data_IF_948169114673
#
_entry.id   IF_948169114673
#
_cell.length_a   1.000
_cell.length_b   1.000
_cell.length_c   1.000
_cell.angle_alpha   90.00
_cell.angle_beta   90.00
_cell.angle_gamma   90.00
#
_symmetry.space_group_name_H-M   'P 1'
#
loop_
_entity.id
_entity.type
_entity.pdbx_description
1 polymer ?
#
# COMPACT_ATOMS: atom_id res chain seq x y z
N UNK A 1 2.34 -4.79 -25.01
CA UNK A 1 1.11 -5.03 -24.49
C UNK A 1 2.39 -4.64 -22.82
N UNK A 2 2.28 -3.23 -22.47
CA UNK A 2 2.74 -2.78 -20.87
C UNK A 2 2.90 -4.09 -19.67
N UNK A 3 3.10 -4.59 -19.80
CA UNK A 3 3.54 -6.05 -18.44
C UNK A 3 3.59 -5.39 -17.11
N UNK A 4 2.80 -4.57 -16.47
CA UNK A 4 3.30 -3.95 -14.99
C UNK A 4 3.09 -5.21 -14.48
N UNK A 5 4.34 -5.13 -13.20
CA UNK A 5 4.74 -6.34 -12.90
C UNK A 5 3.68 -6.86 -11.94
N UNK A 6 3.21 -8.15 -12.01
CA UNK A 6 2.24 -8.44 -11.20
C UNK A 6 2.15 -7.97 -9.47
N UNK A 7 3.48 -8.16 -9.12
CA UNK A 7 3.72 -7.44 -7.79
C UNK A 7 3.22 -5.98 -7.52
N UNK A 8 3.62 -5.65 -8.11
CA UNK A 8 3.36 -3.81 -8.02
C UNK A 8 1.81 -4.13 -8.30
N UNK A 9 0.73 -4.43 -8.74
CA UNK A 9 -0.34 -4.51 -9.12
C UNK A 9 -0.95 -5.16 -7.39
N UNK A 10 -0.34 -6.09 -7.35
CA UNK A 10 -0.59 -7.06 -5.98
C UNK A 10 -0.52 -6.29 -4.56
N UNK A 11 0.91 -5.27 -4.40
CA UNK A 11 1.64 -4.94 -3.73
C UNK A 11 0.64 -3.34 -3.29
N UNK A 12 0.75 -2.64 -4.53
CA UNK A 12 -0.15 -1.55 -4.56
C UNK A 12 -1.53 -1.43 -3.90
N UNK A 13 -2.10 -2.77 -4.21
CA UNK A 13 -3.60 -2.96 -4.18
C UNK A 13 -4.17 -3.05 -2.46
N UNK A 14 -2.88 -3.84 -2.18
CA UNK A 14 -2.96 -4.02 -0.91
C UNK A 14 -2.45 -3.18 0.33
N UNK A 15 -1.54 -2.38 -0.35
CA UNK A 15 -1.30 -0.93 0.53
C UNK A 15 -2.26 0.02 0.63
N UNK A 16 -3.43 0.27 -0.90
CA UNK A 16 -4.20 0.80 -0.40
C UNK A 16 -5.25 0.46 0.32
N UNK A 17 -5.49 -0.87 0.53
CA UNK A 17 -6.53 -1.43 1.39
C UNK A 17 -6.38 -1.06 3.05
N UNK A 18 -4.43 -1.34 3.24
CA UNK A 18 -4.46 -1.13 4.43
C UNK A 18 -4.36 0.55 4.75
N UNK A 19 -3.97 1.65 3.72
CA UNK A 19 -4.49 2.96 3.93
C UNK A 19 -5.81 3.45 4.28
N UNK A 20 -6.68 2.67 3.67
CA UNK A 20 -7.68 3.10 3.90
C UNK A 20 -8.23 2.63 5.36
N UNK A 21 -8.15 0.87 5.78
CA UNK A 21 -8.43 0.61 7.21
C UNK A 21 -7.64 1.88 8.03
N UNK A 22 -6.54 2.21 7.95
CA UNK A 22 -5.46 3.28 9.18
C UNK A 22 -6.19 4.33 8.70
N UNK A 23 -6.48 4.80 7.59
CA UNK A 23 -7.99 6.23 7.96
C UNK A 23 -8.88 6.19 8.27
N UNK A 24 -9.49 5.04 8.30
CA UNK A 24 -10.47 5.40 9.42
C UNK A 24 -10.39 4.56 10.92
N UNK A 25 -9.94 3.89 10.95
CA UNK A 25 -9.13 3.97 12.34
C UNK A 25 -8.77 5.17 12.71
N UNK A 26 -7.87 5.95 12.53
CA UNK A 26 -7.41 7.43 12.96
C UNK A 26 -8.79 8.17 12.67
N UNK A 27 -9.50 8.71 12.01
CA UNK A 27 -10.71 8.90 12.24
C UNK A 27 -11.67 8.76 13.05
N UNK A 28 -11.60 8.18 14.13
CA UNK A 28 -12.25 7.64 15.31
C UNK A 28 -13.63 6.52 14.69
N UNK A 29 -13.43 6.49 13.74
CA UNK A 29 -14.60 5.31 13.21
C UNK A 29 -13.77 3.98 13.31
N UNK A 30 -12.80 3.72 13.67
CA UNK A 30 -12.60 1.94 14.05
C UNK A 30 -13.44 1.12 14.97
N UNK A 31 -13.71 1.87 15.83
CA UNK A 31 -14.76 1.27 16.76
C UNK A 31 -16.32 0.69 15.96
N UNK A 32 -16.39 1.54 14.63
CA UNK A 32 -17.73 0.89 14.07
C UNK A 32 -17.88 -0.33 13.33
N UNK A 33 -16.33 -0.23 12.86
CA UNK A 33 -15.69 -1.27 11.44
C UNK A 33 -14.88 -2.22 12.20
N UNK A 34 -14.52 -2.25 13.00
CA UNK A 34 -13.82 -3.47 13.55
C UNK A 34 -12.96 -3.27 14.76
N UNK A 35 -13.47 -3.73 16.12
CA UNK A 35 -12.89 -3.98 17.28
C UNK A 35 -10.83 -4.14 17.20
N UNK A 36 -10.58 -4.07 16.57
CA UNK A 36 -9.02 -4.42 16.36
C UNK A 36 -8.53 -2.61 16.21
N UNK A 37 -9.36 -2.04 15.24
CA UNK A 37 -9.18 -0.60 15.06
C UNK A 37 -9.65 0.30 15.55
N UNK A 38 -10.35 -0.07 16.95
CA UNK A 38 -10.55 1.04 17.83
C UNK A 38 -9.09 1.53 18.81
N UNK A 39 -8.25 0.49 18.60
CA UNK A 39 -6.69 1.05 18.98
C UNK A 39 -5.84 2.34 18.20
N UNK A 40 -5.52 3.51 18.77
CA UNK A 40 -4.85 4.53 17.73
C UNK A 40 -3.48 4.38 16.88
N UNK A 41 -2.59 3.27 17.57
CA UNK A 41 -1.80 2.46 17.49
C UNK A 41 -1.95 1.28 16.61
N UNK A 42 -2.77 0.89 16.32
CA UNK A 42 -3.62 -0.07 15.55
C UNK A 42 -3.51 0.54 13.79
N UNK A 43 -4.42 1.73 14.28
CA UNK A 43 -4.33 2.75 12.94
C UNK A 43 -2.99 3.67 12.42
N UNK A 44 -2.44 3.24 13.07
CA UNK A 44 -0.59 3.51 12.44
C UNK A 44 -0.04 2.48 12.24
N UNK A 45 0.02 1.73 12.68
CA UNK A 45 0.53 0.21 12.03
C UNK A 45 0.36 -0.07 10.81
N UNK A 46 -1.21 0.33 10.83
CA UNK A 46 -1.74 0.18 9.28
C UNK A 46 -1.34 1.06 7.72
N UNK A 47 -1.20 2.48 8.62
CA UNK A 47 -0.37 3.55 7.61
C UNK A 47 0.67 3.17 7.37
N UNK A 48 1.56 2.58 8.24
CA UNK A 48 3.16 2.47 8.21
C UNK A 48 3.25 0.89 7.42
N UNK A 49 2.50 -0.11 7.63
CA UNK A 49 2.29 -1.29 6.71
C UNK A 49 1.86 -0.83 5.03
N UNK A 50 1.11 0.37 5.05
CA UNK A 50 0.50 0.66 3.90
C UNK A 50 1.63 1.31 3.13
N UNK A 51 2.61 2.41 3.49
CA UNK A 51 3.56 2.93 2.76
C UNK A 51 4.50 1.77 2.64
N UNK A 52 5.15 1.05 2.86
CA UNK A 52 5.88 0.10 2.93
C UNK A 52 5.55 -1.03 1.76
N UNK A 53 4.05 -1.35 1.67
CA UNK A 53 3.70 -2.53 0.63
C UNK A 53 3.90 -0.95 -0.71
N UNK A 54 3.48 -0.31 -0.74
CA UNK A 54 3.33 0.92 -1.75
C UNK A 54 4.75 0.85 -2.37
N UNK A 55 6.00 1.08 -1.59
CA UNK A 55 7.00 1.22 -1.37
C UNK A 55 7.94 0.23 -2.24
N UNK A 56 7.48 -0.80 -1.59
CA UNK A 56 8.15 -2.35 -1.90
C UNK A 56 7.39 -2.58 -3.50
N UNK A 57 6.54 -2.12 -3.78
CA UNK A 57 5.86 -2.19 -4.92
C UNK A 57 6.56 -1.28 -6.24
N UNK A 58 6.68 0.04 -5.48
CA UNK A 58 7.85 0.81 -6.72
C UNK A 58 8.68 0.34 -7.26
N UNK A 59 9.40 -0.06 -6.62
CA UNK A 59 10.65 -1.16 -6.86
C UNK A 59 11.04 -1.65 -8.09
N UNK A 60 10.26 -2.69 -8.42
CA UNK A 60 10.01 -3.41 -9.65
C UNK A 60 9.67 -2.85 -10.73
N UNK A 61 8.74 -1.40 -10.44
CA UNK A 61 8.11 -0.67 -11.31
C UNK A 61 9.03 0.26 -12.01
N UNK A 62 10.01 0.62 -10.84
CA UNK A 62 11.57 1.62 -11.36
C UNK A 62 12.25 0.59 -12.26
N UNK A 63 12.41 -0.43 -11.94
CA UNK A 63 12.84 -1.52 -12.87
C UNK A 63 12.69 -1.65 -13.97
N UNK A 64 11.88 -1.44 -13.95
CA UNK A 64 10.92 -2.05 -15.79
C UNK A 64 11.37 -0.66 -16.59
N UNK A 65 10.96 0.46 -15.33
CA UNK A 65 11.00 1.57 -16.38
C UNK A 65 12.48 2.02 -16.92
N UNK A 66 13.56 1.43 -16.09
CA UNK A 66 15.11 1.30 -16.43
C UNK A 66 15.15 0.64 -17.57
N UNK A 67 14.84 -0.19 -17.44
CA UNK A 67 14.77 -1.36 -18.59
C UNK A 67 13.91 -1.12 -20.25
N UNK A 68 12.99 -0.25 -20.16
CA UNK A 68 12.62 0.03 -20.78
C UNK A 68 13.46 1.32 -21.66
N UNK A 69 13.81 2.18 -20.70
CA UNK A 69 14.46 3.40 -21.46
C UNK A 69 16.21 3.17 -22.07
N UNK A 70 16.74 2.16 -21.29
CA UNK A 70 18.27 1.57 -21.67
C UNK A 70 18.37 0.88 -23.37
N UNK A 71 17.16 0.53 -23.36
CA UNK A 71 16.80 0.19 -24.77
C UNK A 71 16.46 0.80 -26.00
N UNK A 72 16.50 2.10 -25.89
CA UNK A 72 15.66 3.30 -26.46
C UNK A 72 17.41 3.75 -27.53
#
# INVERSE_FOLDING_TARGET
>A
MRRYPFSFIALTTLGILCAMAGIVSLAGFGAVLHPLLDDPMAGLACIVSAIALIGSGAFPLVIEKLKENEGA
#
